data_IF_380113506819
#
_entry.id   IF_380113506819
#
_cell.length_a   1.000
_cell.length_b   1.000
_cell.length_c   1.000
_cell.angle_alpha   90.00
_cell.angle_beta   90.00
_cell.angle_gamma   90.00
#
_symmetry.space_group_name_H-M   'P 1'
#
loop_
_entity.id
_entity.type
_entity.pdbx_description
1 polymer ?
#
# COMPACT_ATOMS: atom_id res chain seq x y z
N UNK A 1 -31.79 19.02 9.02
CA UNK A 1 -31.60 17.91 7.66
C UNK A 1 -30.62 18.58 7.40
N UNK A 2 -29.02 18.65 7.38
CA UNK A 2 -27.84 19.37 6.55
C UNK A 2 -27.96 18.64 4.93
N UNK A 3 -28.85 19.19 3.39
CA UNK A 3 -28.17 18.79 2.39
C UNK A 3 -26.60 18.62 2.52
N UNK A 4 -26.23 17.47 2.30
CA UNK A 4 -24.85 17.19 1.89
C UNK A 4 -25.06 17.69 0.68
N UNK A 5 -24.10 18.72 0.27
CA UNK A 5 -23.56 19.03 -0.84
C UNK A 5 -22.15 18.22 -1.17
N UNK A 6 -22.37 17.18 -2.16
CA UNK A 6 -21.64 16.52 -3.25
C UNK A 6 -21.09 17.47 -3.75
N UNK A 7 -20.20 17.84 -3.93
CA UNK A 7 -19.76 18.58 -5.87
C UNK A 7 -19.57 17.46 -6.35
N UNK A 8 -21.01 17.30 -7.35
CA UNK A 8 -20.73 16.50 -8.30
C UNK A 8 -19.89 17.44 -9.34
N UNK A 9 -19.54 16.76 -10.27
CA UNK A 9 -19.00 17.27 -11.75
C UNK A 9 -20.06 17.19 -13.19
N UNK A 10 -19.65 17.60 -13.65
CA UNK A 10 -20.51 18.22 -15.27
C UNK A 10 -21.14 16.75 -15.65
N UNK A 11 -21.03 15.62 -14.77
CA UNK A 11 -21.84 13.98 -15.64
C UNK A 11 -22.05 13.60 -13.95
N UNK A 12 -22.38 14.24 -13.22
CA UNK A 12 -23.31 13.87 -11.84
C UNK A 12 -22.49 12.70 -10.64
N UNK A 13 -21.32 12.46 -11.27
CA UNK A 13 -20.48 11.48 -10.37
C UNK A 13 -19.70 12.01 -9.36
N UNK A 14 -19.57 11.33 -8.07
CA UNK A 14 -18.50 11.99 -6.85
C UNK A 14 -16.89 11.61 -7.62
N UNK A 15 -15.98 12.32 -6.91
CA UNK A 15 -14.72 12.21 -7.11
C UNK A 15 -14.44 10.71 -6.72
N UNK A 16 -15.18 10.37 -5.57
CA UNK A 16 -14.59 8.57 -4.71
C UNK A 16 -15.30 7.81 -6.04
N UNK A 17 -16.15 8.22 -6.45
CA UNK A 17 -17.19 7.52 -7.95
C UNK A 17 -15.94 7.28 -9.20
N UNK A 18 -15.54 7.67 -9.34
CA UNK A 18 -14.26 8.21 -10.48
C UNK A 18 -13.15 7.18 -9.75
N UNK A 19 -12.70 7.59 -8.33
CA UNK A 19 -11.44 7.11 -8.15
C UNK A 19 -11.89 5.07 -7.74
N UNK A 20 -13.11 4.78 -7.73
CA UNK A 20 -12.96 3.39 -7.30
C UNK A 20 -13.62 2.85 -8.89
N UNK A 21 -13.97 3.46 -10.14
CA UNK A 21 -13.98 3.21 -11.61
C UNK A 21 -12.62 3.18 -11.93
N UNK A 22 -11.66 3.96 -11.91
CA UNK A 22 -10.23 4.15 -12.10
C UNK A 22 -9.49 2.80 -11.61
N UNK A 23 -9.97 1.98 -10.17
CA UNK A 23 -9.49 1.27 -9.76
C UNK A 23 -9.67 0.07 -10.13
N UNK A 24 -10.99 -0.23 -10.73
CA UNK A 24 -11.99 -1.01 -11.23
C UNK A 24 -11.05 -1.28 -12.77
N UNK A 25 -11.03 -0.68 -13.20
CA UNK A 25 -10.36 -0.54 -14.55
C UNK A 25 -8.75 -1.26 -14.97
N UNK A 26 -8.44 -0.56 -13.71
CA UNK A 26 -6.80 -0.70 -13.70
C UNK A 26 -7.07 -2.74 -13.28
N UNK A 27 -7.63 -3.08 -12.87
CA UNK A 27 -7.83 -4.11 -12.45
C UNK A 27 -7.92 -4.90 -13.19
N UNK A 28 -9.27 -4.56 -13.99
CA UNK A 28 -9.63 -5.59 -15.05
C UNK A 28 -8.50 -4.97 -16.36
N UNK A 29 -8.38 -4.32 -16.44
CA UNK A 29 -6.93 -4.53 -17.63
C UNK A 29 -5.52 -5.82 -16.94
N UNK A 30 -5.09 -5.41 -15.57
CA UNK A 30 -4.22 -6.62 -15.42
C UNK A 30 -4.85 -8.14 -15.50
N UNK A 31 -5.78 -8.01 -14.66
CA UNK A 31 -6.66 -9.76 -15.23
C UNK A 31 -6.95 -9.81 -16.60
N UNK A 32 -7.15 -9.38 -17.30
CA UNK A 32 -7.18 -9.46 -18.80
C UNK A 32 -5.70 -9.45 -19.40
N UNK A 33 -5.20 -9.01 -19.21
CA UNK A 33 -3.42 -8.96 -19.88
C UNK A 33 -2.82 -10.32 -19.46
N UNK A 34 -3.53 -10.49 -18.19
CA UNK A 34 -2.74 -11.74 -17.41
C UNK A 34 -3.14 -13.57 -18.11
N UNK A 35 -3.85 -13.06 -19.50
CA UNK A 35 -4.74 -14.45 -20.45
C UNK A 35 -3.06 -14.93 -20.85
N UNK A 36 -2.84 -16.37 -20.00
CA UNK A 36 -0.95 -17.07 -20.18
C UNK A 36 -0.54 -17.57 -19.51
N UNK A 37 -0.68 -16.25 -18.36
CA UNK A 37 0.67 -16.56 -17.14
C UNK A 37 0.37 -16.23 -15.96
N UNK A 38 -0.46 -17.58 -15.31
CA UNK A 38 -0.51 -16.94 -14.01
C UNK A 38 0.52 -17.28 -12.91
N UNK A 39 2.04 -16.53 -13.41
CA UNK A 39 2.72 -16.78 -12.69
C UNK A 39 2.55 -15.79 -11.05
N UNK A 40 2.01 -16.02 -10.54
CA UNK A 40 1.85 -15.17 -9.03
C UNK A 40 2.04 -13.88 -9.59
N UNK A 41 0.67 -12.87 -9.89
CA UNK A 41 0.67 -11.46 -10.67
C UNK A 41 0.57 -10.28 -9.74
N UNK A 42 0.58 -10.58 -8.87
CA UNK A 42 0.53 -9.36 -7.44
C UNK A 42 2.11 -8.48 -7.25
N UNK A 43 3.09 -9.14 -7.26
CA UNK A 43 4.11 -8.66 -6.76
C UNK A 43 5.71 -9.09 -7.82
N UNK A 44 5.67 -8.06 -9.07
CA UNK A 44 6.81 -8.55 -9.72
C UNK A 44 8.03 -8.10 -8.52
N UNK A 45 9.25 -8.57 -9.01
CA UNK A 45 9.97 -8.14 -7.81
C UNK A 45 10.31 -6.78 -8.37
N UNK A 46 10.05 -5.91 -9.06
CA UNK A 46 10.54 -4.76 -9.24
C UNK A 46 9.41 -3.65 -8.76
N UNK A 47 8.28 -4.59 -8.02
CA UNK A 47 7.57 -4.04 -7.33
C UNK A 47 7.78 -3.54 -5.82
N UNK A 48 8.44 -4.43 -5.47
CA UNK A 48 9.25 -4.35 -4.41
C UNK A 48 9.35 -3.17 -2.98
N UNK A 49 8.47 -2.18 -3.31
CA UNK A 49 8.85 -1.14 -2.80
C UNK A 49 7.36 -0.75 -2.55
N UNK A 50 7.15 -0.49 -1.42
CA UNK A 50 5.19 -0.29 -1.12
C UNK A 50 5.42 1.48 -1.78
N UNK A 51 4.41 2.35 -2.10
CA UNK A 51 4.42 3.62 -2.54
C UNK A 51 4.56 4.73 -1.42
N UNK A 52 5.06 5.62 -1.17
CA UNK A 52 4.95 6.22 -0.34
C UNK A 52 5.17 7.74 -1.06
N UNK A 53 5.29 8.61 0.18
CA UNK A 53 5.02 10.06 -0.37
C UNK A 53 6.11 10.88 -0.09
N UNK A 54 6.49 12.07 -0.37
CA UNK A 54 7.54 12.39 -0.28
C UNK A 54 8.35 12.78 1.10
N UNK A 55 7.58 12.68 2.04
CA UNK A 55 8.13 12.41 3.75
C UNK A 55 8.49 10.95 4.47
N UNK A 56 7.93 10.15 3.23
CA UNK A 56 8.40 8.75 3.25
C UNK A 56 6.95 7.96 4.02
N UNK A 57 6.36 8.80 4.38
CA UNK A 57 4.89 8.01 4.64
C UNK A 57 4.40 7.09 3.75
N UNK A 58 4.35 5.80 3.81
CA UNK A 58 3.47 4.44 3.30
C UNK A 58 2.23 4.90 3.07
N UNK A 59 1.74 4.59 1.51
CA UNK A 59 0.23 4.39 1.07
C UNK A 59 -0.36 3.34 1.84
N UNK A 60 -1.57 2.61 1.89
CA UNK A 60 -1.79 1.72 2.55
C UNK A 60 -3.36 1.36 1.61
N UNK A 61 -3.71 -0.26 1.94
CA UNK A 61 -4.76 -0.85 1.43
C UNK A 61 -5.07 -0.61 -0.05
N UNK A 62 -6.47 -0.31 -0.75
CA UNK A 62 -6.54 -0.02 -1.85
C UNK A 62 -5.44 1.11 -2.47
N UNK A 63 -4.98 2.35 -2.20
CA UNK A 63 -3.94 2.90 -2.58
C UNK A 63 -2.65 2.73 -2.67
N UNK A 64 -2.60 1.82 -2.11
CA UNK A 64 -0.93 0.80 -2.46
C UNK A 64 -1.10 0.28 -3.76
N UNK A 65 -2.00 -0.40 -3.64
CA UNK A 65 -2.50 -0.99 -5.03
C UNK A 65 -2.26 -0.49 -6.22
N UNK A 66 -3.56 0.89 -6.24
CA UNK A 66 -3.92 1.46 -7.33
C UNK A 66 -2.30 2.04 -7.88
N UNK A 67 -1.68 2.82 -7.00
CA UNK A 67 -0.33 3.00 -6.55
C UNK A 67 0.70 2.58 -7.57
N UNK A 68 1.33 1.04 -7.34
CA UNK A 68 2.22 -0.25 -7.39
C UNK A 68 1.37 -0.95 -9.17
N UNK A 69 0.17 -0.38 -9.39
CA UNK A 69 0.04 -1.16 -10.78
C UNK A 69 0.17 0.46 -11.62
N UNK A 70 -0.58 1.30 -11.40
CA UNK A 70 0.02 2.39 -12.19
C UNK A 70 1.64 2.74 -12.49
N UNK A 71 2.15 2.42 -11.61
CA UNK A 71 4.42 2.46 -11.55
C UNK A 71 4.21 1.23 -12.17
N UNK A 72 4.03 0.11 -12.46
CA UNK A 72 3.81 -1.04 -13.92
C UNK A 72 3.44 -0.68 -14.82
N UNK A 73 2.49 -0.11 -14.92
CA UNK A 73 1.87 0.30 -16.06
C UNK A 73 2.56 1.25 -17.41
N UNK A 74 3.28 2.28 -15.94
CA UNK A 74 3.92 3.33 -16.74
C UNK A 74 5.50 3.36 -16.93
N UNK A 75 6.04 1.74 -16.45
CA UNK A 75 7.37 1.49 -15.88
C UNK A 75 8.27 2.80 -15.03
N UNK A 76 7.17 3.47 -14.31
CA UNK A 76 8.21 4.60 -13.84
C UNK A 76 8.84 3.36 -12.43
N UNK A 77 10.18 4.20 -12.30
CA UNK A 77 10.81 4.23 -11.39
C UNK A 77 11.34 4.14 -9.89
N UNK A 78 10.67 5.28 -9.86
CA UNK A 78 10.38 5.69 -8.32
C UNK A 78 8.93 5.17 -7.90
N UNK A 79 9.22 4.86 -6.47
CA UNK A 79 8.01 4.73 -5.67
C UNK A 79 7.36 5.45 -4.90
N UNK A 80 7.66 6.60 -5.24
CA UNK A 80 7.66 8.26 -4.61
C UNK A 80 6.60 8.63 -4.96
N UNK A 81 5.26 9.23 -4.54
CA UNK A 81 3.98 10.42 -4.89
C UNK A 81 3.57 11.66 -4.13
N UNK A 82 3.09 12.49 -4.85
CA UNK A 82 3.13 13.89 -4.25
C UNK A 82 1.51 14.24 -5.13
N UNK A 83 0.99 15.06 -4.06
CA UNK A 83 0.12 16.48 -4.60
C UNK A 83 0.57 17.47 -5.65
N UNK A 84 -0.06 17.77 -6.55
CA UNK A 84 0.67 19.09 -7.06
C UNK A 84 1.73 20.19 -6.03
N UNK A 85 0.47 20.14 -5.69
CA UNK A 85 1.00 21.23 -4.72
C UNK A 85 2.50 20.85 -3.50
N UNK A 86 2.26 19.39 -2.81
CA UNK A 86 3.63 19.41 -2.66
C UNK A 86 4.73 19.15 -3.27
N UNK A 87 4.44 19.14 -4.52
CA UNK A 87 5.76 19.02 -5.59
C UNK A 87 5.94 20.23 -5.90
N UNK A 88 5.12 21.81 -6.22
CA UNK A 88 5.32 22.55 -6.04
C UNK A 88 5.67 23.30 -5.14
N UNK A 89 5.94 22.77 -3.80
CA UNK A 89 6.71 23.08 -2.32
C UNK A 89 7.69 23.05 -2.44
N UNK A 90 8.39 21.78 -3.44
CA UNK A 90 10.02 22.08 -3.46
C UNK A 90 10.54 22.85 -3.39
N UNK A 91 9.90 23.96 -4.70
CA UNK A 91 10.82 25.59 -4.90
C UNK A 91 10.69 25.95 -3.92
N UNK A 92 10.17 25.93 -2.51
CA UNK A 92 9.90 26.82 -2.00
C UNK A 92 10.70 26.48 -0.17
N UNK A 93 11.63 27.10 0.69
CA UNK A 93 11.94 27.14 2.09
C UNK A 93 11.19 27.90 2.32
N UNK A 94 9.96 27.53 3.60
CA UNK A 94 9.29 28.14 4.57
C UNK A 94 10.32 28.77 5.61
N UNK A 95 10.45 30.08 6.08
CA UNK A 95 11.22 31.43 6.73
C UNK A 95 10.71 30.63 8.32
N UNK A 96 11.10 31.48 9.11
CA UNK A 96 10.51 31.42 10.70
C UNK A 96 8.79 32.09 10.91
N UNK A 97 8.57 32.88 10.08
CA UNK A 97 7.76 33.41 10.10
C UNK A 97 6.39 33.39 9.22
N UNK A 98 6.50 32.32 8.85
CA UNK A 98 5.89 31.43 7.75
C UNK A 98 5.43 32.27 6.11
N UNK A 99 6.77 32.67 6.18
CA UNK A 99 7.07 33.66 4.56
C UNK A 99 7.16 32.49 3.57
N UNK A 100 8.00 32.08 2.36
CA UNK A 100 7.90 31.17 1.80
C UNK A 100 9.20 32.17 0.80
N UNK A 101 10.37 31.97 0.63
CA UNK A 101 11.90 31.66 -0.20
C UNK A 101 11.83 31.04 -0.73
N UNK A 102 12.06 31.51 -2.19
CA UNK A 102 12.61 30.27 -3.56
C UNK A 102 13.61 29.60 -2.64
N UNK A 103 13.92 28.14 -2.95
CA UNK A 103 15.26 27.33 -2.37
C UNK A 103 16.37 27.84 -3.70
N UNK A 104 17.82 27.77 -2.47
CA UNK A 104 18.92 28.29 -3.27
C UNK A 104 19.81 26.96 -3.11
N UNK A 105 20.58 27.29 -3.75
CA UNK A 105 21.71 25.75 -4.09
C UNK A 105 22.78 26.43 -2.66
N UNK A 106 24.24 25.94 -2.64
CA UNK A 106 25.20 26.07 -1.88
C UNK A 106 25.50 27.74 -1.87
N UNK A 107 25.60 27.51 -3.22
CA UNK A 107 26.29 29.07 -3.99
C UNK A 107 24.91 30.48 -3.54
N UNK A 108 23.94 30.39 -3.50
CA UNK A 108 23.19 31.01 -3.15
C UNK A 108 22.18 31.31 -4.61
N UNK A 109 22.21 30.36 -5.53
CA UNK A 109 21.58 30.61 -7.02
C UNK A 109 19.92 30.06 -6.56
N UNK A 110 19.24 30.20 -7.37
CA UNK A 110 17.94 29.68 -7.67
C UNK A 110 17.80 28.77 -8.03
N UNK A 111 17.60 27.32 -7.42
CA UNK A 111 17.48 26.06 -7.58
C UNK A 111 16.41 26.15 -8.97
N UNK A 112 16.74 25.26 -9.97
CA UNK A 112 16.01 24.99 -11.35
C UNK A 112 14.09 24.73 -10.64
N UNK A 113 13.24 25.31 -11.25
CA UNK A 113 12.06 24.95 -10.53
C UNK A 113 11.52 23.34 -10.98
N UNK A 114 10.85 22.41 -10.23
CA UNK A 114 10.76 21.61 -10.08
C UNK A 114 9.39 21.41 -10.75
N UNK A 115 8.58 20.98 -11.65
CA UNK A 115 6.82 20.72 -12.02
C UNK A 115 6.89 19.65 -12.14
N UNK A 116 5.22 19.19 -12.21
CA UNK A 116 4.54 18.03 -13.25
C UNK A 116 4.62 18.78 -14.76
N UNK A 117 5.48 17.02 -15.37
CA UNK A 117 5.53 17.30 -16.45
C UNK A 117 4.04 17.54 -17.84
N UNK A 118 3.81 18.59 -18.91
CA UNK A 118 2.60 18.93 -19.55
C UNK A 118 2.70 17.77 -20.59
N UNK A 119 1.04 17.58 -19.84
CA UNK A 119 -0.09 16.44 -20.16
C UNK A 119 0.14 15.51 -19.53
N UNK A 120 0.72 15.15 -17.98
CA UNK A 120 0.83 14.23 -17.33
C UNK A 120 -0.56 14.09 -16.63
N UNK A 121 -1.12 12.80 -16.15
CA UNK A 121 -2.28 12.71 -15.22
C UNK A 121 -2.10 11.95 -13.89
N UNK A 122 -2.82 12.81 -12.95
CA UNK A 122 -2.56 12.22 -11.23
C UNK A 122 -3.43 10.94 -11.32
N UNK A 123 -2.84 10.04 -10.46
CA UNK A 123 -4.08 9.15 -9.82
C UNK A 123 -4.29 9.26 -8.68
N UNK A 124 -5.59 9.18 -8.72
CA UNK A 124 -6.99 9.66 -7.41
C UNK A 124 -6.23 8.51 -6.16
N UNK A 125 -6.23 8.99 -4.88
CA UNK A 125 -6.11 8.21 -4.12
C UNK A 125 -6.72 9.07 -2.72
N UNK A 126 -7.75 7.91 -1.90
CA UNK A 126 -8.56 8.49 -1.14
C UNK A 126 -7.90 7.99 0.33
N UNK A 127 -8.46 8.96 1.29
CA UNK A 127 -8.04 8.61 2.57
C UNK A 127 -9.37 8.91 3.15
N UNK A 128 -9.37 8.32 4.35
CA UNK A 128 -10.51 8.96 5.44
C UNK A 128 -10.31 9.30 6.41
N UNK A 129 -10.69 10.44 6.51
CA UNK A 129 -11.08 11.73 7.51
C UNK A 129 -11.68 11.68 8.97
N UNK A 130 -11.64 12.13 9.80
CA UNK A 130 -12.56 11.61 11.28
C UNK A 130 -12.58 13.03 11.64
N UNK A 131 -13.99 13.12 11.48
CA UNK A 131 -14.43 14.62 12.69
C UNK A 131 -14.81 14.26 13.80
N UNK A 132 -14.30 14.74 14.76
CA UNK A 132 -14.59 14.87 16.69
C UNK A 132 -15.31 15.85 16.72
N UNK A 133 -16.53 15.54 17.45
CA UNK A 133 -17.27 16.60 18.07
C UNK A 133 -17.93 15.84 19.45
N UNK A 134 -17.96 16.93 20.18
CA UNK A 134 -18.44 16.81 21.29
C UNK A 134 -20.07 16.84 21.39
N UNK A 135 -21.14 15.52 21.91
CA UNK A 135 -21.96 15.40 21.80
C UNK A 135 -22.66 16.74 22.58
N UNK A 136 -22.23 17.40 23.52
CA UNK A 136 -22.91 18.28 24.38
C UNK A 136 -22.54 19.98 24.12
N UNK A 137 -20.64 19.67 23.72
CA UNK A 137 -20.15 21.40 23.69
C UNK A 137 -20.10 21.79 22.41
N UNK A 138 -20.36 20.44 21.29
CA UNK A 138 -20.00 21.08 19.92
C UNK A 138 -18.77 21.65 19.80
N UNK A 139 -17.68 21.46 21.10
CA UNK A 139 -16.41 21.54 20.45
C UNK A 139 -15.87 20.22 19.40
N UNK A 140 -14.98 20.85 19.18
CA UNK A 140 -14.01 19.49 17.94
C UNK A 140 -12.88 19.81 18.27
N UNK A 141 -12.60 18.28 18.26
CA UNK A 141 -10.92 17.57 18.50
C UNK A 141 -10.10 16.98 18.19
N UNK A 142 -8.79 16.95 18.04
CA UNK A 142 -7.62 16.11 16.75
C UNK A 142 -8.59 14.68 17.19
N UNK A 143 -8.31 13.50 15.79
CA UNK A 143 -8.74 12.30 16.17
C UNK A 143 -7.61 11.61 16.79
N UNK A 144 -6.38 12.09 16.41
CA UNK A 144 -4.99 11.70 17.39
C UNK A 144 -5.48 11.80 19.11
N UNK A 145 -5.95 12.68 19.34
CA UNK A 145 -6.23 13.29 20.94
C UNK A 145 -7.43 12.05 20.88
N UNK A 146 -8.19 12.16 20.23
CA UNK A 146 -9.91 10.86 20.57
C UNK A 146 -9.38 9.82 20.69
N UNK A 147 -8.24 9.09 20.17
CA UNK A 147 -7.41 7.97 20.25
C UNK A 147 -6.99 7.59 21.59
N UNK A 148 -6.09 8.62 22.20
CA UNK A 148 -5.82 8.29 23.27
C UNK A 148 -6.99 8.13 24.53
N UNK A 149 -7.71 9.39 24.77
CA UNK A 149 -9.26 9.08 25.46
C UNK A 149 -9.16 7.74 26.04
N UNK A 150 -9.81 7.69 26.93
CA UNK A 150 -10.39 6.46 27.89
C UNK A 150 -11.95 6.23 27.27
N UNK A 151 -12.41 4.77 27.25
CA UNK A 151 -13.39 4.32 26.67
C UNK A 151 -14.80 5.51 27.26
N UNK A 152 -15.01 6.26 28.52
CA UNK A 152 -15.82 6.78 29.51
C UNK A 152 -15.65 7.74 28.71
N UNK A 153 -14.74 8.85 28.47
CA UNK A 153 -14.30 9.84 27.79
C UNK A 153 -14.73 9.71 26.10
N UNK A 154 -14.71 8.74 25.43
CA UNK A 154 -14.73 8.78 23.82
C UNK A 154 -16.53 8.98 23.80
N UNK A 155 -17.28 8.03 25.04
CA UNK A 155 -18.46 7.94 24.81
C UNK A 155 -19.32 9.39 24.65
N UNK A 156 -18.80 10.29 25.10
CA UNK A 156 -19.47 11.89 25.08
C UNK A 156 -18.69 12.84 23.14
N UNK A 157 -18.29 11.82 22.67
CA UNK A 157 -17.78 12.50 21.54
C UNK A 157 -18.68 11.76 20.22
N UNK A 158 -18.67 12.41 18.89
CA UNK A 158 -19.40 11.51 17.67
C UNK A 158 -18.32 11.91 16.87
N UNK A 159 -18.13 10.83 16.47
CA UNK A 159 -17.09 10.38 14.93
C UNK A 159 -17.83 10.40 13.75
N UNK A 160 -17.80 11.29 12.89
CA UNK A 160 -17.87 11.41 11.62
C UNK A 160 -16.72 11.22 10.44
N UNK A 161 -16.62 10.03 9.73
CA UNK A 161 -15.69 9.73 9.41
C UNK A 161 -16.07 10.61 7.88
N UNK A 162 -15.21 10.93 7.02
CA UNK A 162 -15.13 12.15 5.22
C UNK A 162 -14.35 10.99 5.11
N UNK A 163 -14.80 10.82 3.64
CA UNK A 163 -14.01 10.07 2.64
C UNK A 163 -13.55 11.48 2.06
N UNK A 164 -12.11 11.40 1.85
CA UNK A 164 -11.48 12.45 0.66
C UNK A 164 -10.72 12.27 -0.21
N UNK A 165 -10.90 12.30 -1.39
CA UNK A 165 -9.71 12.25 -2.50
C UNK A 165 -8.87 12.86 -2.84
N UNK A 166 -7.85 12.42 -3.71
CA UNK A 166 -6.38 13.57 -3.47
C UNK A 166 -6.13 13.02 -4.71
N UNK A 167 -5.32 13.89 -5.35
CA UNK A 167 -4.65 13.57 -6.71
C UNK A 167 -3.31 13.96 -6.85
N UNK A 168 -2.32 12.51 -6.84
CA UNK A 168 -0.86 12.52 -7.00
C UNK A 168 -0.42 12.09 -7.91
N UNK A 169 0.37 12.31 -8.00
CA UNK A 169 1.82 11.94 -9.35
C UNK A 169 2.96 11.12 -8.64
N UNK A 170 3.33 10.67 -10.18
CA UNK A 170 4.52 9.93 -9.64
C UNK A 170 5.61 10.85 -9.53
N UNK A 171 6.98 10.49 -8.99
CA UNK A 171 7.87 11.76 -9.24
C UNK A 171 8.69 11.63 -10.76
N UNK A 172 9.08 10.57 -11.22
CA UNK A 172 8.95 10.13 -12.78
C UNK A 172 7.64 10.66 -13.96
N UNK A 173 6.85 11.60 -13.46
CA UNK A 173 5.94 12.53 -14.09
C UNK A 173 6.15 13.80 -13.91
N UNK A 174 7.86 14.19 -13.35
CA UNK A 174 7.54 15.40 -13.31
C UNK A 174 9.20 15.64 -13.72
N UNK A 175 9.94 16.82 -13.95
CA UNK A 175 10.92 17.12 -14.18
C UNK A 175 12.18 17.21 -13.10
N UNK A 176 11.70 16.75 -12.20
CA UNK A 176 12.64 16.48 -10.73
C UNK A 176 14.22 15.90 -11.00
N UNK A 177 14.00 14.76 -12.03
CA UNK A 177 15.67 14.09 -12.64
C UNK A 177 16.66 15.16 -12.66
N UNK A 178 15.83 16.54 -13.72
CA UNK A 178 16.93 17.39 -14.09
C UNK A 178 17.07 18.77 -13.01
N UNK A 179 16.02 18.83 -12.42
CA UNK A 179 16.20 20.07 -11.16
C UNK A 179 16.60 20.19 -9.90
N UNK A 180 16.41 18.80 -10.09
CA UNK A 180 16.92 18.26 -8.13
C UNK A 180 17.52 16.51 -8.82
N UNK A 181 18.41 16.74 -9.09
CA UNK A 181 19.57 15.06 -9.30
C UNK A 181 19.50 14.29 -8.46
N UNK A 182 19.96 15.04 -7.63
CA UNK A 182 20.39 14.50 -6.00
C UNK A 182 19.65 13.83 -5.20
N UNK A 183 17.97 14.48 -5.10
CA UNK A 183 17.46 14.28 -4.65
C UNK A 183 16.31 13.33 -5.16
N UNK A 184 15.88 13.20 -6.52
CA UNK A 184 15.54 12.01 -7.48
C UNK A 184 16.52 11.05 -7.42
N UNK A 185 17.94 10.97 -7.31
CA UNK A 185 18.54 9.95 -6.97
C UNK A 185 18.51 9.26 -5.71
N UNK A 186 18.31 10.12 -4.83
CA UNK A 186 18.28 9.40 -3.41
C UNK A 186 16.90 8.75 -3.32
N UNK A 187 15.96 9.40 -3.93
CA UNK A 187 14.39 8.28 -3.79
C UNK A 187 14.18 7.45 -4.42
N UNK A 188 15.20 7.31 -5.84
CA UNK A 188 14.88 6.45 -6.64
C UNK A 188 15.55 4.98 -6.65
N UNK A 189 17.28 5.48 -5.22
CA UNK A 189 17.97 4.69 -4.60
C UNK A 189 16.72 3.60 -3.44
N UNK A 190 16.14 4.60 -2.61
CA UNK A 190 15.04 4.18 -1.76
C UNK A 190 14.32 3.70 -1.93
N UNK A 191 13.54 3.77 -4.02
CA UNK A 191 12.81 3.04 -4.39
C UNK A 191 13.21 1.72 -4.90
N UNK A 192 14.72 1.64 -5.12
CA UNK A 192 14.67 0.46 -5.13
C UNK A 192 15.46 -0.24 -3.97
N UNK A 193 15.29 -0.30 -3.20
CA UNK A 193 15.43 -1.22 -1.79
C UNK A 193 16.99 -0.85 -1.66
N UNK A 194 17.36 -1.46 -1.06
CA UNK A 194 18.59 -1.98 -0.63
C UNK A 194 18.26 -3.73 -0.91
N UNK A 195 18.31 -3.94 -2.21
CA UNK A 195 18.68 -4.99 -2.98
C UNK A 195 20.25 -5.31 -2.24
N UNK A 196 20.34 -5.61 -1.48
CA UNK A 196 21.58 -6.72 -0.82
C UNK A 196 20.87 -8.13 -1.58
N UNK A 197 21.61 -7.58 -2.85
CA UNK A 197 22.29 -8.75 -3.24
C UNK A 197 23.05 -9.77 -2.56
N UNK A 198 22.95 -9.84 -1.11
CA UNK A 198 23.53 -10.94 -0.72
C UNK A 198 23.25 -12.56 -1.14
N UNK A 199 23.47 -13.09 -1.00
CA UNK A 199 23.67 -14.61 -1.04
C UNK A 199 22.68 -14.53 0.31
N UNK A 200 21.42 -14.03 0.46
CA UNK A 200 20.75 -14.39 1.79
C UNK A 200 20.32 -15.78 1.83
N UNK A 201 20.99 -16.20 2.76
CA UNK A 201 20.65 -17.53 3.73
C UNK A 201 19.07 -17.55 3.53
N UNK A 202 18.92 -18.06 2.83
CA UNK A 202 16.93 -18.25 3.17
C UNK A 202 16.79 -18.34 4.90
N UNK A 203 16.05 -16.94 5.04
CA UNK A 203 15.71 -16.40 6.32
C UNK A 203 15.23 -18.35 7.45
N UNK A 204 15.67 -18.47 8.16
CA UNK A 204 14.66 -19.05 9.17
C UNK A 204 14.11 -18.57 10.14
N UNK A 205 12.74 -19.25 10.58
CA UNK A 205 11.92 -18.88 11.66
C UNK A 205 12.52 -20.61 12.18
N UNK A 206 13.10 -20.68 13.38
CA UNK A 206 13.61 -21.87 14.24
C UNK A 206 12.20 -22.94 15.00
N UNK A 207 11.04 -21.85 15.18
CA UNK A 207 10.01 -22.44 15.97
C UNK A 207 9.09 -22.89 14.65
N UNK A 208 8.92 -22.38 13.51
CA UNK A 208 8.00 -22.85 12.72
C UNK A 208 8.41 -24.07 11.86
N UNK A 209 10.25 -23.98 11.79
CA UNK A 209 10.77 -25.10 11.39
C UNK A 209 10.32 -26.27 12.00
N UNK A 210 10.56 -26.09 13.32
CA UNK A 210 10.48 -27.25 14.31
C UNK A 210 9.08 -27.41 14.13
N UNK A 211 8.10 -26.78 13.95
CA UNK A 211 6.87 -27.25 13.85
C UNK A 211 6.10 -28.11 12.16
N UNK A 212 6.98 -28.01 11.05
CA UNK A 212 7.13 -28.76 10.22
C UNK A 212 7.92 -30.00 10.63
N UNK A 213 9.39 -30.23 10.98
CA UNK A 213 9.84 -31.23 11.23
C UNK A 213 9.33 -32.07 12.37
N UNK A 214 8.78 -31.62 13.20
CA UNK A 214 8.27 -32.33 14.60
C UNK A 214 6.71 -32.65 14.29
N UNK A 215 6.24 -32.18 13.15
CA UNK A 215 4.23 -32.38 13.64
C UNK A 215 3.91 -31.62 14.17
N UNK A 216 4.31 -31.08 14.91
CA UNK A 216 3.85 -29.98 16.00
C UNK A 216 2.62 -29.17 15.89
N UNK A 217 2.49 -29.03 14.24
CA UNK A 217 1.12 -28.29 14.32
C UNK A 217 -0.16 -29.13 14.26
N UNK A 218 -1.37 -28.50 14.12
CA UNK A 218 -2.39 -29.11 14.44
C UNK A 218 -3.34 -29.96 13.36
N UNK A 219 -2.56 -30.02 12.15
CA UNK A 219 -2.94 -31.04 11.15
C UNK A 219 -0.97 -31.03 10.15
N UNK A 220 -0.89 -32.52 9.85
CA UNK A 220 0.32 -32.70 8.74
C UNK A 220 0.75 -31.16 8.00
N UNK A 221 1.99 -31.00 7.97
CA UNK A 221 2.41 -29.90 7.24
C UNK A 221 3.58 -31.32 6.00
N UNK A 222 3.05 -30.57 4.73
CA UNK A 222 3.92 -31.72 4.06
C UNK A 222 4.88 -30.28 2.70
N UNK A 223 6.01 -30.48 2.47
CA UNK A 223 6.50 -29.83 1.82
C UNK A 223 6.57 -30.35 0.83
N UNK A 224 6.64 -30.25 -0.16
CA UNK A 224 6.38 -30.70 -1.73
C UNK A 224 7.09 -30.07 -3.13
N UNK A 225 7.95 -30.65 -3.89
CA UNK A 225 8.34 -30.09 -5.08
C UNK A 225 6.46 -29.90 -6.21
N UNK A 226 6.58 -28.42 -5.99
CA UNK A 226 5.30 -28.43 -7.11
C UNK A 226 5.26 -26.73 -6.94
N UNK A 227 4.24 -26.30 -7.55
CA UNK A 227 3.80 -24.83 -7.88
C UNK A 227 2.61 -24.18 -6.53
N UNK A 228 1.55 -25.15 -6.04
CA UNK A 228 0.69 -24.63 -5.56
C UNK A 228 0.52 -25.40 -4.04
N UNK A 229 0.52 -24.10 -3.13
CA UNK A 229 0.13 -24.06 -1.46
C UNK A 229 -1.24 -24.10 -1.50
N UNK A 230 -1.53 -25.09 -0.66
CA UNK A 230 -3.08 -25.30 -0.33
C UNK A 230 -3.78 -26.06 0.87
N UNK A 231 -4.68 -25.64 1.77
CA UNK A 231 -4.82 -26.77 2.75
C UNK A 231 -6.46 -27.36 2.18
N UNK A 232 -5.93 -28.74 2.44
CA UNK A 232 -6.53 -29.97 1.97
C UNK A 232 -7.90 -30.12 3.06
N UNK A 233 -9.03 -29.89 3.00
CA UNK A 233 -10.44 -30.15 4.05
C UNK A 233 -10.36 -31.30 4.15
N UNK A 234 -10.33 -32.26 3.77
CA UNK A 234 -11.14 -33.56 2.84
C UNK A 234 -9.67 -34.25 3.63
N UNK A 235 -8.11 -33.98 3.32
CA UNK A 235 -7.36 -34.78 4.12
C UNK A 235 -6.88 -34.36 5.54
N UNK A 236 -7.49 -33.51 5.75
CA UNK A 236 -6.70 -32.43 6.77
C UNK A 236 -5.29 -32.24 6.80
N UNK A 237 -4.76 -31.47 5.88
CA UNK A 237 -3.02 -31.81 5.95
C UNK A 237 -2.80 -30.37 4.79
N UNK A 238 -1.64 -29.53 5.23
CA UNK A 238 -1.15 -28.52 4.58
C UNK A 238 -0.38 -28.87 3.26
N UNK A 239 0.16 -28.81 1.98
CA UNK A 239 0.26 -28.77 1.20
C UNK A 239 1.30 -27.42 1.22
N UNK A 240 2.56 -27.27 0.94
CA UNK A 240 3.19 -26.21 0.28
C UNK A 240 4.06 -26.76 -0.76
N UNK A 241 5.00 -25.65 -1.63
CA UNK A 241 5.92 -26.13 -2.18
C UNK A 241 6.94 -25.70 -0.90
N UNK A 242 8.28 -26.44 -1.98
CA UNK A 242 9.13 -27.02 -1.11
C UNK A 242 10.18 -25.40 -0.89
N UNK A 243 10.93 -25.03 0.70
CA UNK A 243 11.62 -23.44 0.72
C UNK A 243 12.13 -23.03 -0.31
N UNK A 244 13.21 -24.21 -0.73
CA UNK A 244 13.98 -23.38 -1.85
C UNK A 244 13.57 -23.13 -3.53
N UNK A 245 12.21 -23.34 -3.19
CA UNK A 245 11.45 -23.02 -4.72
C UNK A 245 11.08 -21.47 -4.47
N UNK A 246 11.00 -20.98 -2.96
CA UNK A 246 10.78 -19.73 -2.97
C UNK A 246 11.93 -18.36 -3.25
N UNK A 247 11.49 -17.28 -3.76
CA UNK A 247 12.55 -16.61 -3.78
C UNK A 247 13.15 -16.13 -2.68
N UNK A 248 12.84 -16.03 -1.45
CA UNK A 248 13.21 -16.26 -0.06
C UNK A 248 12.27 -16.63 1.11
N UNK A 249 12.97 -17.05 2.21
CA UNK A 249 12.12 -17.44 3.36
C UNK A 249 11.09 -16.50 3.55
N UNK A 250 10.83 -15.11 3.78
CA UNK A 250 9.82 -14.03 3.93
C UNK A 250 8.46 -14.71 3.18
N UNK A 251 8.67 -15.12 1.82
CA UNK A 251 7.79 -15.68 0.86
C UNK A 251 7.69 -16.81 1.29
N UNK A 252 7.88 -17.76 1.95
CA UNK A 252 7.98 -19.24 1.91
C UNK A 252 7.21 -18.99 3.36
N UNK A 253 7.36 -18.54 4.25
CA UNK A 253 6.81 -18.25 5.32
C UNK A 253 5.21 -18.01 5.67
N UNK A 254 5.38 -16.85 4.78
CA UNK A 254 4.41 -15.73 4.28
C UNK A 254 2.67 -17.17 3.72
N UNK A 255 3.23 -17.81 3.05
CA UNK A 255 2.67 -19.01 2.17
C UNK A 255 2.33 -20.07 3.35
N UNK A 256 2.63 -20.65 4.25
CA UNK A 256 2.73 -20.85 4.98
C UNK A 256 1.60 -20.82 6.20
N UNK A 257 1.88 -19.91 6.79
CA UNK A 257 1.00 -18.96 7.43
C UNK A 257 0.02 -18.91 7.54
N UNK A 258 -0.10 -18.71 5.82
CA UNK A 258 -1.57 -18.77 5.23
C UNK A 258 -2.86 -19.73 5.46
N UNK A 259 -1.67 -20.74 4.91
CA UNK A 259 -2.42 -22.40 5.07
C UNK A 259 -2.62 -23.08 5.99
N UNK A 260 -1.73 -22.68 6.93
CA UNK A 260 -1.58 -23.00 8.55
C UNK A 260 -3.35 -21.97 8.79
N UNK A 261 -3.59 -20.85 8.67
CA UNK A 261 -5.02 -19.92 9.06
C UNK A 261 -5.75 -21.08 8.70
N UNK A 262 -5.97 -21.29 7.09
CA UNK A 262 -6.98 -22.22 6.72
C UNK A 262 -7.27 -23.45 7.50
N UNK A 263 -6.15 -24.15 7.77
CA UNK A 263 -6.41 -25.61 8.58
C UNK A 263 -6.69 -25.06 9.89
N UNK A 264 -6.88 -24.38 10.81
CA UNK A 264 -7.31 -23.91 11.95
C UNK A 264 -9.06 -23.43 11.81
N UNK A 265 -9.66 -23.64 10.68
CA UNK A 265 -11.00 -23.54 10.27
C UNK A 265 -11.70 -24.99 9.86
N UNK A 266 -11.05 -26.00 10.17
CA UNK A 266 -11.32 -27.00 10.06
C UNK A 266 -12.64 -27.78 10.66
N UNK A 267 -13.59 -28.54 10.35
CA UNK A 267 -14.97 -28.62 11.52
C UNK A 267 -14.50 -29.13 12.64
N UNK A 268 -13.18 -29.53 12.92
CA UNK A 268 -12.75 -30.19 14.37
C UNK A 268 -12.32 -29.30 15.24
N UNK A 269 -12.18 -27.82 14.86
CA UNK A 269 -11.15 -27.05 15.31
C UNK A 269 -12.23 -25.91 15.30
N UNK A 270 -12.18 -24.39 14.62
CA UNK A 270 -12.95 -23.44 14.36
C UNK A 270 -14.09 -23.87 14.08
N UNK A 271 -14.83 -24.52 13.07
CA UNK A 271 -15.89 -25.09 12.41
C UNK A 271 -16.18 -23.87 11.29
N UNK A 272 -15.03 -22.90 10.85
CA UNK A 272 -15.46 -21.88 9.43
C UNK A 272 -15.23 -22.20 8.28
N UNK A 273 -14.43 -23.71 7.86
CA UNK A 273 -14.91 -24.33 6.54
C UNK A 273 -15.75 -25.08 6.47
N UNK A 274 -16.36 -25.01 5.43
CA UNK A 274 -17.46 -25.78 5.09
C UNK A 274 -17.49 -26.43 3.48
N UNK A 275 -17.51 -27.88 3.27
CA UNK A 275 -17.25 -28.42 1.92
C UNK A 275 -18.29 -28.20 1.06
N UNK A 276 -17.48 -27.48 -0.29
CA UNK A 276 -18.07 -26.71 -1.26
C UNK A 276 -18.04 -24.93 -1.07
N UNK A 277 -17.38 -24.42 -0.22
CA UNK A 277 -17.01 -23.13 -0.36
C UNK A 277 -15.66 -22.88 -1.10
N UNK A 278 -15.94 -22.17 -2.09
CA UNK A 278 -15.04 -21.52 -2.57
C UNK A 278 -14.52 -20.40 -1.66
N UNK A 279 -12.95 -19.96 -1.65
CA UNK A 279 -12.44 -18.67 -1.14
C UNK A 279 -11.64 -18.26 -2.33
#
# INVERSE_FOLDING_TARGET
>A
MAKKNYTTNADGRSAEDKAMDKFAELMIEKITNLQGDWKKPWFSPQAAQLPRNLSGRQYNGMNSIILMLMQEKNGWQTSRYATFDRIMGLNYVKDKEGGRTPALDEKGEKLPMVSVNKGEKSTPVMLTTFTVVNAETKERIKYEDYKQMSEEERAKYNVYPKLQVYNVFNLDQTNMREARPEMYEKFLNESKGERETSDKEMESFPAIDAMIEKDLWVCPIKPTHGDNAYYSISKDMIVVPEKQQFIDGESFYSNLLHEMSHSTGSESRLNRLKPGQSF
#
